data_IF_710795187595
#
_entry.id   IF_710795187595
#
_cell.length_a   1.000
_cell.length_b   1.000
_cell.length_c   1.000
_cell.angle_alpha   90.00
_cell.angle_beta   90.00
_cell.angle_gamma   90.00
#
_symmetry.space_group_name_H-M   'P 1'
#
loop_
_entity.id
_entity.type
_entity.pdbx_description
1 polymer ?
#
# COMPACT_ATOMS: atom_id res chain seq x y z
N UNK A 1 19.54 16.98 10.13
CA UNK A 1 18.78 15.90 10.42
C UNK A 1 18.75 14.18 10.31
N UNK A 2 18.40 13.35 11.82
CA UNK A 2 18.47 11.81 11.30
C UNK A 2 16.84 11.70 10.52
N UNK A 3 17.33 10.46 9.54
CA UNK A 3 16.02 10.24 9.36
C UNK A 3 15.81 8.57 8.86
N UNK A 4 14.59 7.90 9.57
CA UNK A 4 14.28 6.63 9.28
C UNK A 4 13.76 6.21 8.34
N UNK A 5 13.92 5.48 7.67
CA UNK A 5 12.98 4.79 7.19
C UNK A 5 12.88 3.42 6.88
N UNK A 6 11.17 2.80 7.18
CA UNK A 6 10.92 1.61 7.50
C UNK A 6 9.99 1.22 6.07
N UNK A 7 10.85 1.16 4.72
CA UNK A 7 10.38 0.61 3.70
C UNK A 7 9.22 -0.86 3.59
N UNK A 8 8.33 -0.87 2.97
CA UNK A 8 7.17 -1.73 3.08
C UNK A 8 7.74 -3.18 3.10
N UNK A 9 7.36 -3.83 3.87
CA UNK A 9 8.12 -5.33 4.11
C UNK A 9 7.07 -5.71 2.77
N UNK A 10 6.04 -5.92 2.21
CA UNK A 10 5.93 -6.93 1.04
C UNK A 10 6.26 -6.54 -0.31
N UNK A 11 7.29 -6.83 -0.79
CA UNK A 11 8.23 -5.92 -2.14
C UNK A 11 7.35 -7.16 -3.62
N UNK A 12 6.65 -6.05 -4.65
CA UNK A 12 6.62 -6.80 -5.93
C UNK A 12 7.59 -7.48 -5.90
N UNK A 13 7.11 -9.06 -7.19
CA UNK A 13 8.16 -9.90 -7.42
C UNK A 13 9.44 -9.55 -8.29
N UNK A 14 9.08 -8.48 -8.78
CA UNK A 14 10.71 -7.62 -9.70
C UNK A 14 11.04 -6.67 -8.99
N UNK A 15 10.90 -6.12 -7.20
CA UNK A 15 11.07 -5.63 -6.98
C UNK A 15 12.15 -6.18 -5.68
N UNK A 16 13.47 -5.61 -5.64
CA UNK A 16 14.12 -5.97 -4.62
C UNK A 16 14.16 -4.97 -3.79
N UNK A 17 14.68 -5.42 -2.16
CA UNK A 17 15.01 -4.63 -1.22
C UNK A 17 16.04 -3.50 -1.68
N UNK A 18 16.69 -3.79 -2.38
CA UNK A 18 18.41 -3.42 -2.95
C UNK A 18 17.77 -1.92 -4.12
N UNK A 19 16.97 -2.34 -4.52
CA UNK A 19 15.85 -1.56 -5.59
C UNK A 19 15.76 -0.57 -4.58
N UNK A 20 15.21 -0.83 -3.71
CA UNK A 20 14.53 0.44 -2.86
C UNK A 20 14.89 1.01 -2.17
N UNK A 21 16.04 0.54 -1.75
CA UNK A 21 17.23 1.21 -1.35
C UNK A 21 17.93 2.42 -1.90
N UNK A 22 18.38 1.97 -3.04
CA UNK A 22 18.85 2.62 -4.23
C UNK A 22 17.83 3.93 -4.34
N UNK A 23 16.53 3.66 -4.31
CA UNK A 23 15.91 5.34 -4.37
C UNK A 23 15.97 5.99 -2.86
N UNK A 24 15.37 4.86 -2.07
CA UNK A 24 15.35 5.59 -0.03
C UNK A 24 16.73 6.30 -0.28
N UNK A 25 18.19 6.05 -0.61
CA UNK A 25 19.08 6.79 -0.10
C UNK A 25 19.37 7.75 -0.88
N UNK A 26 18.56 8.32 -2.41
CA UNK A 26 18.52 9.87 -2.73
C UNK A 26 18.12 10.83 -1.68
N UNK A 27 17.52 10.13 -0.57
CA UNK A 27 17.68 11.25 0.69
C UNK A 27 18.75 11.70 1.67
N UNK A 28 20.25 10.88 0.92
CA UNK A 28 20.90 11.48 1.65
C UNK A 28 22.07 12.72 0.87
N UNK A 29 20.91 13.10 -0.47
CA UNK A 29 21.71 14.32 -1.24
C UNK A 29 21.13 15.24 -0.84
N UNK A 30 19.68 15.57 0.04
CA UNK A 30 19.33 16.47 0.62
C UNK A 30 20.39 16.88 2.20
N UNK A 31 20.69 18.49 2.13
CA UNK A 31 21.55 19.33 2.58
C UNK A 31 21.16 19.20 3.94
N UNK A 32 20.15 18.70 4.22
CA UNK A 32 19.38 18.78 5.61
C UNK A 32 19.44 17.07 6.42
N UNK A 33 19.91 16.50 5.40
CA UNK A 33 19.45 14.86 6.27
C UNK A 33 21.41 14.76 6.55
N UNK A 34 21.56 15.00 7.68
CA UNK A 34 22.97 14.45 8.37
C UNK A 34 23.01 12.82 8.42
N UNK A 35 21.87 11.92 8.69
CA UNK A 35 21.82 10.79 8.93
C UNK A 35 20.62 10.16 8.30
N UNK A 36 20.92 9.49 7.80
CA UNK A 36 20.27 8.30 7.00
C UNK A 36 19.81 6.82 7.36
N UNK A 37 19.02 6.13 8.17
CA UNK A 37 18.54 4.86 8.50
C UNK A 37 17.78 4.12 7.89
N UNK A 38 17.97 3.41 7.07
CA UNK A 38 17.05 2.20 6.58
C UNK A 38 16.94 0.89 6.81
N UNK A 39 15.71 0.66 7.52
CA UNK A 39 15.27 -0.62 8.17
C UNK A 39 14.38 -1.40 7.96
N UNK A 40 14.81 -2.74 7.19
CA UNK A 40 13.92 -3.66 6.72
C UNK A 40 13.09 -4.65 7.56
N UNK A 41 11.81 -4.84 7.90
CA UNK A 41 11.34 -5.85 8.76
C UNK A 41 10.61 -7.01 7.83
N UNK A 42 10.56 -7.82 8.17
CA UNK A 42 9.56 -8.86 7.34
C UNK A 42 8.32 -9.12 7.90
N UNK A 43 7.80 -7.64 8.41
CA UNK A 43 6.34 -8.01 8.31
C UNK A 43 6.35 -6.34 9.15
N UNK A 44 4.74 -6.02 9.44
CA UNK A 44 4.91 -5.03 9.92
C UNK A 44 5.21 -4.80 11.63
N UNK A 45 6.24 -3.66 12.11
CA UNK A 45 6.71 -3.82 13.27
C UNK A 45 5.93 -3.45 14.18
N UNK A 46 5.95 -4.03 15.65
CA UNK A 46 5.24 -3.26 16.69
C UNK A 46 6.23 -2.52 17.15
N UNK A 47 5.41 -1.68 18.52
CA UNK A 47 6.08 -0.58 18.93
C UNK A 47 7.49 -0.50 19.51
N UNK A 48 7.21 -1.75 20.40
CA UNK A 48 8.38 -2.24 20.83
C UNK A 48 9.78 -2.61 19.72
N UNK A 49 9.54 -2.93 18.37
CA UNK A 49 10.26 -3.46 17.52
C UNK A 49 10.47 -1.45 17.13
N UNK A 50 9.78 -0.78 16.91
CA UNK A 50 10.07 0.42 16.39
C UNK A 50 11.14 1.16 17.36
N UNK A 51 10.75 1.17 18.49
CA UNK A 51 11.66 2.11 19.29
C UNK A 51 13.00 2.28 19.52
N UNK A 52 13.38 1.27 19.05
CA UNK A 52 15.01 1.39 19.25
C UNK A 52 15.53 1.75 17.58
N UNK A 53 14.55 1.59 16.79
CA UNK A 53 14.72 1.92 15.18
C UNK A 53 14.66 3.55 15.05
N UNK A 54 13.77 3.95 15.24
CA UNK A 54 12.85 5.48 15.74
C UNK A 54 14.06 6.00 16.61
N UNK A 55 14.81 5.78 17.68
CA UNK A 55 15.65 6.23 18.80
C UNK A 55 15.54 7.94 19.36
N UNK A 56 16.32 8.38 18.64
CA UNK A 56 16.73 9.75 18.57
C UNK A 56 16.55 10.69 16.95
N UNK A 57 15.51 9.84 15.91
CA UNK A 57 15.12 10.85 14.62
C UNK A 57 14.50 11.69 15.12
N UNK A 58 14.59 12.75 13.68
CA UNK A 58 13.83 13.69 13.59
C UNK A 58 12.63 13.45 12.96
N UNK A 59 12.64 12.55 11.57
CA UNK A 59 11.67 12.38 11.11
C UNK A 59 12.00 10.82 11.03
N UNK A 60 10.41 10.46 10.50
CA UNK A 60 10.02 8.94 10.23
C UNK A 60 9.00 8.97 9.01
N UNK A 61 9.98 7.42 8.21
CA UNK A 61 8.69 7.09 6.90
C UNK A 61 8.60 5.85 6.96
N UNK A 62 7.39 5.65 6.82
CA UNK A 62 6.78 4.08 6.41
C UNK A 62 5.57 4.14 6.17
N UNK A 63 5.35 2.70 6.02
CA UNK A 63 3.72 2.19 6.05
C UNK A 63 3.15 1.73 7.18
N UNK A 64 4.11 1.37 8.60
CA UNK A 64 3.94 1.27 9.89
C UNK A 64 3.33 2.91 10.33
N UNK A 65 3.70 3.91 9.93
CA UNK A 65 3.26 5.56 10.52
C UNK A 65 1.73 5.47 10.17
N UNK A 66 1.15 5.18 11.89
CA UNK A 66 -0.23 5.36 11.08
C UNK A 66 -0.81 5.96 12.63
N UNK A 67 -2.08 5.96 12.69
CA UNK A 67 -2.74 5.97 14.34
C UNK A 67 -2.93 5.72 15.54
N UNK A 68 -2.78 4.08 15.05
CA UNK A 68 -2.07 3.50 16.52
C UNK A 68 -0.73 2.88 17.21
N UNK A 69 0.25 3.49 15.86
CA UNK A 69 1.54 3.40 16.32
C UNK A 69 2.06 4.86 16.87
N UNK A 70 1.47 5.98 16.09
CA UNK A 70 1.78 7.65 16.47
C UNK A 70 0.52 7.76 17.20
N UNK A 71 0.62 7.69 18.57
CA UNK A 71 0.31 8.09 20.00
C UNK A 71 1.02 8.83 21.00
N UNK A 72 0.47 9.18 21.64
CA UNK A 72 1.16 9.89 23.11
C UNK A 72 2.52 8.78 23.51
N UNK A 73 1.47 7.69 24.12
CA UNK A 73 2.82 7.12 24.52
C UNK A 73 4.23 7.20 23.72
N UNK A 74 4.14 6.69 22.15
CA UNK A 74 4.98 6.65 21.34
C UNK A 74 5.97 7.54 21.40
N UNK A 75 5.31 9.44 21.05
CA UNK A 75 5.93 10.30 21.35
C UNK A 75 6.78 10.69 22.21
N UNK A 76 5.76 10.26 23.54
CA UNK A 76 6.56 10.69 24.72
C UNK A 76 7.97 10.08 24.95
N UNK A 77 8.64 8.86 24.17
CA UNK A 77 9.64 8.16 24.54
C UNK A 77 10.62 8.88 23.19
N UNK A 78 9.60 9.18 22.03
CA UNK A 78 10.82 9.75 21.10
C UNK A 78 10.12 11.70 20.41
N UNK A 79 10.72 12.56 21.86
CA UNK A 79 10.05 13.75 21.74
C UNK A 79 11.34 14.48 20.58
N UNK A 80 12.48 14.21 19.78
CA UNK A 80 12.92 14.46 19.12
C UNK A 80 11.89 14.34 17.60
N UNK A 81 11.31 13.61 17.18
CA UNK A 81 10.56 13.24 16.37
C UNK A 81 9.53 14.54 16.11
N UNK A 82 9.96 14.83 14.97
CA UNK A 82 9.06 16.25 14.58
C UNK A 82 8.30 15.98 13.10
N UNK A 83 8.64 15.40 12.45
CA UNK A 83 8.21 15.14 11.08
C UNK A 83 7.78 13.40 10.92
N UNK A 84 6.80 12.95 10.53
CA UNK A 84 6.65 11.87 9.96
C UNK A 84 5.72 11.52 8.83
N UNK A 85 6.20 10.62 7.68
CA UNK A 85 5.57 10.38 6.77
C UNK A 85 4.50 8.68 6.53
N UNK A 86 3.50 9.03 6.64
CA UNK A 86 2.86 7.80 6.11
C UNK A 86 3.04 7.33 4.56
N UNK A 87 3.46 6.23 4.15
CA UNK A 87 3.32 6.08 2.88
C UNK A 87 1.61 4.93 2.65
N UNK A 88 0.66 5.52 3.77
CA UNK A 88 -0.49 4.88 3.14
C UNK A 88 -1.36 6.48 2.94
N UNK A 89 -2.36 6.55 1.79
CA UNK A 89 -3.51 7.62 1.73
C UNK A 89 -4.18 8.31 2.60
N UNK A 90 -4.42 7.46 3.94
CA UNK A 90 -5.98 7.73 4.60
C UNK A 90 -4.98 8.25 5.74
N UNK A 91 -5.40 9.55 6.49
CA UNK A 91 -4.69 10.12 7.64
C UNK A 91 -6.05 10.35 9.15
N UNK A 92 -7.24 9.82 8.59
CA UNK A 92 -8.11 9.81 9.47
C UNK A 92 -7.96 9.15 10.80
N UNK A 93 -7.19 8.08 11.23
CA UNK A 93 -6.87 7.61 12.18
C UNK A 93 -5.92 8.19 13.39
N UNK A 94 -4.91 9.51 12.26
CA UNK A 94 -4.12 10.32 13.67
C UNK A 94 -4.97 10.95 14.47
N UNK A 95 -4.97 11.12 15.57
CA UNK A 95 -5.20 12.38 16.94
C UNK A 95 -4.50 13.67 16.24
N UNK A 96 -5.05 14.62 15.46
CA UNK A 96 -4.58 15.94 14.99
C UNK A 96 -4.39 16.88 15.99
N UNK A 97 -5.20 16.90 16.78
CA UNK A 97 -5.11 17.63 17.99
C UNK A 97 -3.91 17.43 18.86
N UNK A 98 -3.57 16.13 19.62
CA UNK A 98 -2.09 15.84 19.65
C UNK A 98 -1.06 15.68 19.31
N UNK A 99 -1.54 15.76 17.32
CA UNK A 99 -0.17 16.27 17.21
C UNK A 99 0.39 17.27 16.39
N UNK A 100 -0.49 18.36 16.55
CA UNK A 100 -0.44 19.45 16.61
C UNK A 100 0.31 20.00 18.00
N UNK A 101 -0.53 19.59 19.15
CA UNK A 101 -0.16 20.21 20.98
C UNK A 101 1.64 20.00 20.42
N UNK A 102 2.05 18.67 20.27
CA UNK A 102 3.47 17.79 19.83
C UNK A 102 4.14 18.67 19.01
N UNK A 103 3.99 19.75 18.29
CA UNK A 103 4.46 20.48 16.98
C UNK A 103 4.65 19.53 15.52
N UNK A 104 4.31 18.65 15.89
CA UNK A 104 4.83 16.78 14.94
C UNK A 104 3.89 17.64 13.40
N UNK A 105 4.52 17.05 12.12
CA UNK A 105 4.11 17.33 10.92
C UNK A 105 3.87 15.82 10.59
N UNK A 106 2.76 15.66 10.02
CA UNK A 106 2.30 14.43 9.72
C UNK A 106 1.92 15.12 8.04
N UNK A 107 2.54 14.19 6.94
CA UNK A 107 2.27 13.90 5.61
C UNK A 107 1.82 12.29 4.91
N UNK A 108 0.82 12.57 4.53
CA UNK A 108 0.49 11.06 3.66
C UNK A 108 0.94 11.28 1.72
N UNK A 109 0.31 9.69 1.50
CA UNK A 109 0.76 9.83 -0.24
C UNK A 109 -0.55 10.18 -1.20
N UNK A 110 -0.79 10.52 -2.00
CA UNK A 110 -1.95 10.14 -2.70
C UNK A 110 -1.06 9.32 -4.09
N UNK A 111 -1.75 8.46 -3.92
CA UNK A 111 -1.39 7.29 -5.11
C UNK A 111 -3.03 6.48 -5.06
N UNK A 112 -2.48 5.41 -6.21
CA UNK A 112 -3.66 4.40 -6.55
C UNK A 112 -5.04 4.78 -6.89
N UNK A 113 -5.54 6.23 -6.81
CA UNK A 113 -7.21 6.05 -6.90
C UNK A 113 -7.22 6.21 -8.45
N UNK A 114 -6.96 6.29 -9.29
CA UNK A 114 -7.61 5.83 -10.71
C UNK A 114 -6.91 3.88 -11.03
N UNK A 115 -5.73 3.65 -10.37
CA UNK A 115 -5.51 2.37 -10.14
C UNK A 115 -7.00 1.59 -9.45
N UNK A 116 -7.17 2.08 -8.27
CA UNK A 116 -8.30 1.57 -7.99
C UNK A 116 -9.71 2.10 -8.18
N UNK A 117 -9.90 2.58 -8.69
CA UNK A 117 -11.38 2.87 -10.01
C UNK A 117 -11.00 2.33 -11.13
N UNK A 118 -9.76 1.31 -11.48
CA UNK A 118 -10.41 0.80 -12.65
C UNK A 118 -9.90 -0.55 -11.92
N UNK A 119 -9.35 -1.01 -11.56
CA UNK A 119 -9.79 -2.10 -10.68
C UNK A 119 -11.04 -2.28 -10.21
N UNK A 120 -11.72 -1.36 -10.13
CA UNK A 120 -13.22 -1.44 -9.33
C UNK A 120 -14.08 -1.98 -10.72
N UNK A 121 -14.15 -0.84 -11.64
CA UNK A 121 -14.68 -0.98 -12.87
C UNK A 121 -14.61 -2.46 -13.36
N UNK A 122 -13.17 -2.96 -13.62
CA UNK A 122 -12.84 -4.31 -14.09
C UNK A 122 -14.00 -5.50 -13.00
N UNK A 123 -14.14 -5.37 -12.37
CA UNK A 123 -14.51 -6.40 -10.98
C UNK A 123 -16.29 -6.15 -11.29
N UNK A 124 -16.53 -4.70 -11.66
CA UNK A 124 -17.79 -4.77 -11.68
C UNK A 124 -18.35 -5.41 -13.41
N UNK A 125 -17.50 -4.95 -14.37
CA UNK A 125 -17.47 -5.72 -15.67
C UNK A 125 -17.78 -7.19 -15.50
N UNK A 126 -16.75 -7.37 -14.88
CA UNK A 126 -16.65 -9.13 -14.28
C UNK A 126 -17.53 -9.77 -14.18
N UNK A 127 -18.23 -8.59 -12.67
CA UNK A 127 -19.85 -8.97 -12.65
C UNK A 127 -20.57 -9.25 -13.67
N UNK A 128 -20.67 -8.28 -14.31
CA UNK A 128 -21.91 -7.92 -15.09
C UNK A 128 -21.91 -9.01 -16.44
N UNK A 129 -20.84 -8.86 -16.94
CA UNK A 129 -20.58 -9.86 -18.32
C UNK A 129 -20.24 -11.43 -17.78
N UNK A 130 -20.03 -11.82 -16.46
CA UNK A 130 -19.66 -13.23 -16.47
C UNK A 130 -18.55 -14.22 -16.48
N UNK A 131 -17.29 -12.97 -16.91
CA UNK A 131 -16.68 -13.14 -17.90
C UNK A 131 -15.52 -14.78 -17.51
N UNK A 132 -15.53 -14.80 -15.98
CA UNK A 132 -15.12 -16.08 -15.28
C UNK A 132 -15.48 -17.56 -15.64
N UNK A 133 -17.14 -17.32 -15.91
CA UNK A 133 -18.09 -18.30 -16.22
C UNK A 133 -18.01 -18.65 -17.75
N UNK A 134 -17.85 -17.67 -18.50
CA UNK A 134 -17.64 -17.51 -19.89
C UNK A 134 -16.61 -18.43 -20.44
N UNK A 135 -15.41 -17.61 -19.91
CA UNK A 135 -14.20 -18.01 -19.83
C UNK A 135 -13.68 -19.90 -19.59
N UNK A 136 -14.84 -20.13 -18.59
CA UNK A 136 -14.64 -21.68 -18.28
C UNK A 136 -15.57 -22.36 -19.10
N UNK A 137 -16.78 -21.82 -19.53
CA UNK A 137 -17.50 -22.20 -20.68
C UNK A 137 -16.81 -22.63 -22.26
N UNK A 138 -16.09 -21.54 -22.43
CA UNK A 138 -15.03 -22.13 -23.27
C UNK A 138 -14.17 -22.70 -24.22
N UNK A 139 -13.30 -22.76 -22.55
CA UNK A 139 -12.63 -24.42 -22.44
C UNK A 139 -13.21 -25.43 -22.54
N UNK A 140 -14.21 -25.67 -22.26
CA UNK A 140 -15.08 -26.59 -22.43
C UNK A 140 -15.17 -27.55 -23.21
N UNK A 141 -15.63 -26.38 -24.06
CA UNK A 141 -15.98 -27.19 -25.67
C UNK A 141 -14.75 -27.35 -26.73
N UNK A 142 -15.22 -28.78 -27.23
CA UNK A 142 -14.28 -28.86 -28.15
C UNK A 142 -14.66 -28.45 -29.47
N UNK A 143 -14.46 -27.34 -29.66
CA UNK A 143 -14.63 -26.04 -30.84
C UNK A 143 -14.66 -26.90 -32.07
N UNK A 144 -13.53 -27.59 -32.46
CA UNK A 144 -13.30 -28.48 -34.11
C UNK A 144 -14.64 -29.39 -33.67
N UNK A 145 -15.04 -29.62 -32.60
CA UNK A 145 -16.52 -31.08 -32.75
C UNK A 145 -17.65 -30.54 -31.93
N UNK A 146 -18.01 -29.10 -32.02
CA UNK A 146 -19.12 -28.47 -30.93
C UNK A 146 -20.11 -28.63 -31.80
N UNK A 147 -21.07 -28.93 -31.11
CA UNK A 147 -22.25 -29.45 -30.99
C UNK A 147 -23.37 -28.25 -31.29
N UNK A 148 -24.97 -28.44 -31.79
CA UNK A 148 -25.66 -27.19 -31.62
C UNK A 148 -25.75 -26.93 -29.85
N UNK A 149 -25.80 -27.94 -29.35
CA UNK A 149 -26.25 -27.62 -27.65
C UNK A 149 -24.84 -26.86 -27.08
N UNK A 150 -23.47 -26.87 -27.62
CA UNK A 150 -22.30 -26.04 -27.52
C UNK A 150 -22.64 -24.85 -27.64
N UNK A 151 -23.27 -24.35 -28.85
CA UNK A 151 -23.78 -22.79 -29.47
C UNK A 151 -25.00 -22.55 -28.45
N UNK A 152 -25.84 -23.26 -28.27
CA UNK A 152 -26.79 -22.78 -27.54
C UNK A 152 -26.73 -22.08 -26.16
N UNK A 153 -25.93 -23.13 -25.24
CA UNK A 153 -25.28 -22.47 -23.98
C UNK A 153 -24.48 -21.24 -24.27
N UNK A 154 -23.45 -21.49 -24.98
CA UNK A 154 -22.89 -20.34 -25.50
C UNK A 154 -23.25 -19.02 -25.59
N UNK A 155 -24.22 -19.04 -26.47
CA UNK A 155 -25.18 -17.96 -26.45
C UNK A 155 -26.20 -17.56 -25.97
N UNK A 156 -26.63 -18.01 -24.82
CA UNK A 156 -27.21 -18.04 -23.37
C UNK A 156 -26.41 -17.24 -22.46
N UNK A 157 -25.07 -17.48 -22.19
CA UNK A 157 -24.53 -16.98 -21.84
C UNK A 157 -23.49 -15.39 -21.90
N UNK A 158 -23.67 -15.05 -23.40
CA UNK A 158 -23.30 -13.86 -23.49
C UNK A 158 -24.62 -12.39 -23.89
N UNK A 159 -25.63 -13.28 -23.38
CA UNK A 159 -26.62 -11.91 -22.92
C UNK A 159 -25.92 -11.59 -21.40
N UNK A 160 -26.31 -10.01 -21.57
CA UNK A 160 -25.76 -9.25 -20.24
C UNK A 160 -27.46 -9.76 -19.42
N UNK A 161 -27.51 -10.55 -18.40
CA UNK A 161 -28.60 -10.80 -17.40
C UNK A 161 -28.40 -9.30 -16.50
N UNK A 162 -28.57 -8.08 -17.44
CA UNK A 162 -28.78 -6.68 -16.43
C UNK A 162 -30.21 -6.76 -17.26
N UNK A 163 -31.25 -7.09 -16.13
CA UNK A 163 -33.15 -6.30 -16.47
C UNK A 163 -32.93 -5.21 -15.21
#
# INVERSE_FOLDING_TARGET
MKVVVIPEPVLQPDITKEDMDLKWNLLKELPEVDELVIKHFDGYPSNEELHPVIADADAAIGVWVNGSNINEEFLSKHPNLKYVATLGHGFGEFDVPMTKEKGMVITNTIYGAQTIAEYAWALLMEVCHHVDLHSKDVKRVDWAHATKEDYETFGRVLTPQIE
#
